data_IF_931791214339
#
_entry.id   IF_931791214339
#
_cell.length_a   1.000
_cell.length_b   1.000
_cell.length_c   1.000
_cell.angle_alpha   90.00
_cell.angle_beta   90.00
_cell.angle_gamma   90.00
#
_symmetry.space_group_name_H-M   'P 1'
#
loop_
_entity.id
_entity.type
_entity.pdbx_description
1 polymer ?
#
# COMPACT_ATOMS: atom_id res chain seq x y z
N UNK A 1 24.13 0.87 -1.93
CA UNK A 1 23.91 -1.15 -1.39
C UNK A 1 24.38 -1.19 0.14
N UNK A 2 25.60 -0.95 0.06
CA UNK A 2 26.14 -1.39 1.52
C UNK A 2 24.97 -0.35 2.64
N UNK A 3 24.73 0.50 2.42
CA UNK A 3 23.98 1.39 3.48
C UNK A 3 22.76 1.15 3.66
N UNK A 4 22.19 0.71 3.02
CA UNK A 4 20.80 -0.36 3.22
C UNK A 4 20.71 -1.04 4.55
N UNK A 5 21.67 -1.88 3.65
CA UNK A 5 21.86 -3.33 4.98
C UNK A 5 22.49 -2.76 6.29
N UNK A 6 23.27 -1.13 6.56
CA UNK A 6 23.65 -0.66 7.65
C UNK A 6 22.31 -0.20 8.32
N UNK A 7 21.51 0.56 7.53
CA UNK A 7 20.30 0.81 8.47
C UNK A 7 19.20 0.00 8.80
N UNK A 8 19.06 -1.14 7.71
CA UNK A 8 18.18 -2.21 8.26
C UNK A 8 18.50 -3.19 9.57
N UNK A 9 20.24 -3.13 9.57
CA UNK A 9 20.95 -3.76 10.65
C UNK A 9 20.82 -3.08 12.07
N UNK A 10 20.87 -1.61 11.75
CA UNK A 10 20.71 -0.80 12.66
C UNK A 10 19.29 -1.25 13.31
N UNK A 11 18.09 -1.43 13.29
CA UNK A 11 16.72 -1.76 13.82
C UNK A 11 17.17 -2.98 14.77
N UNK A 12 18.18 -3.80 14.43
CA UNK A 12 18.11 -4.67 15.48
C UNK A 12 18.88 -4.27 16.88
N UNK A 13 20.26 -3.68 16.48
CA UNK A 13 20.75 -2.73 17.18
C UNK A 13 20.29 -1.71 18.14
N UNK A 14 19.30 -0.64 17.41
CA UNK A 14 18.29 -0.02 18.41
C UNK A 14 17.70 -1.38 19.75
N UNK A 15 16.54 -2.14 18.76
CA UNK A 15 15.95 -3.18 19.68
C UNK A 15 16.64 -4.03 20.66
N UNK A 16 18.11 -4.25 20.85
CA UNK A 16 19.08 -4.89 21.65
C UNK A 16 18.86 -4.03 22.67
N UNK A 17 19.21 -1.97 22.46
CA UNK A 17 19.62 -1.32 23.11
C UNK A 17 18.88 -1.18 24.26
N UNK A 18 17.35 -0.72 23.65
CA UNK A 18 16.54 0.23 24.36
C UNK A 18 15.12 -1.09 24.98
N UNK A 19 15.20 -2.30 24.16
CA UNK A 19 13.96 -3.56 24.28
C UNK A 19 14.61 -4.47 24.65
N UNK A 20 16.16 -5.00 25.02
CA UNK A 20 15.93 -6.02 25.55
C UNK A 20 15.52 -6.65 26.82
N UNK A 21 15.06 -5.91 27.71
CA UNK A 21 15.01 -6.50 29.24
C UNK A 21 13.70 -6.70 29.51
N UNK A 22 12.70 -6.39 27.92
CA UNK A 22 11.42 -6.31 28.52
C UNK A 22 10.96 -7.81 27.75
N UNK A 23 10.22 -8.76 28.38
CA UNK A 23 9.72 -9.96 28.33
C UNK A 23 9.02 -10.43 26.82
N UNK A 24 8.48 -8.90 26.39
CA UNK A 24 7.91 -9.01 24.82
C UNK A 24 9.61 -8.99 23.57
N UNK A 25 10.42 -8.61 23.94
CA UNK A 25 11.84 -8.83 23.00
C UNK A 25 12.01 -9.63 21.84
N UNK A 26 11.67 -10.69 22.45
CA UNK A 26 12.08 -11.83 21.29
C UNK A 26 10.30 -11.68 20.29
N UNK A 27 9.40 -11.30 21.00
CA UNK A 27 8.47 -11.17 19.64
C UNK A 27 8.76 -9.62 18.96
N UNK A 28 9.32 -8.71 19.40
CA UNK A 28 9.66 -7.47 18.75
C UNK A 28 10.96 -7.94 17.44
N UNK A 29 11.85 -9.03 18.05
CA UNK A 29 12.71 -9.27 16.69
C UNK A 29 11.30 -9.85 16.12
N UNK A 30 11.37 -10.70 16.59
CA UNK A 30 10.77 -11.81 15.76
C UNK A 30 9.87 -11.20 14.25
N UNK A 31 8.75 -9.74 14.69
CA UNK A 31 8.35 -9.43 14.05
C UNK A 31 8.56 -8.27 12.83
N UNK A 32 10.04 -8.03 13.31
CA UNK A 32 10.80 -6.97 12.40
C UNK A 32 11.19 -7.96 11.37
N UNK A 33 11.75 -9.12 11.52
CA UNK A 33 12.62 -10.38 10.88
C UNK A 33 11.62 -10.60 9.67
N UNK A 34 10.39 -10.66 10.06
CA UNK A 34 9.37 -11.36 9.61
C UNK A 34 8.92 -10.78 8.57
N UNK A 35 8.71 -9.41 9.05
CA UNK A 35 8.18 -7.99 8.07
C UNK A 35 9.18 -7.95 7.07
N UNK A 36 10.47 -7.76 7.48
CA UNK A 36 11.45 -7.17 6.43
C UNK A 36 11.32 -8.53 5.62
N UNK A 37 11.45 -9.95 5.83
CA UNK A 37 11.41 -10.65 4.59
C UNK A 37 10.01 -10.74 3.70
N UNK A 38 8.42 -10.80 4.32
CA UNK A 38 7.74 -10.16 3.92
C UNK A 38 7.64 -8.98 2.88
N UNK A 39 8.02 -7.99 3.46
CA UNK A 39 8.75 -6.53 2.35
C UNK A 39 9.43 -6.93 0.87
N UNK A 40 10.54 -7.82 1.41
CA UNK A 40 11.73 -8.16 0.27
C UNK A 40 10.69 -8.80 -1.13
N UNK A 41 10.21 -9.73 -0.23
CA UNK A 41 8.97 -10.64 -1.24
C UNK A 41 7.92 -9.64 -1.91
N UNK A 42 7.32 -8.79 -1.40
CA UNK A 42 6.14 -7.75 -1.72
C UNK A 42 7.37 -7.33 -2.95
N UNK A 43 8.41 -6.57 -2.91
CA UNK A 43 9.32 -5.81 -3.62
C UNK A 43 9.71 -6.55 -4.74
N UNK A 44 9.90 -7.86 -4.56
CA UNK A 44 10.54 -8.66 -5.28
C UNK A 44 9.56 -9.18 -6.65
N UNK A 45 8.31 -9.67 -6.19
CA UNK A 45 6.97 -9.56 -6.65
C UNK A 45 6.95 -8.24 -7.35
N UNK A 46 7.09 -7.32 -7.11
CA UNK A 46 6.42 -5.71 -8.19
C UNK A 46 7.57 -5.96 -8.92
N UNK A 47 8.24 -6.27 -9.12
CA UNK A 47 9.69 -6.25 -10.15
C UNK A 47 9.47 -7.46 -10.88
N UNK A 48 8.77 -8.28 -10.31
CA UNK A 48 8.70 -9.33 -11.68
C UNK A 48 7.10 -9.53 -12.15
N UNK A 49 6.42 -8.52 -11.71
CA UNK A 49 4.89 -8.17 -12.60
C UNK A 49 5.17 -7.03 -13.10
N UNK A 50 6.16 -6.08 -12.53
CA UNK A 50 6.43 -4.88 -13.76
C UNK A 50 7.47 -5.43 -14.97
N UNK A 51 7.78 -6.22 -15.14
CA UNK A 51 8.56 -6.81 -15.83
C UNK A 51 7.23 -7.88 -17.54
N UNK A 52 6.23 -8.10 -16.42
CA UNK A 52 5.15 -8.36 -17.52
C UNK A 52 4.72 -7.50 -18.57
N UNK A 53 3.91 -8.09 -19.35
CA UNK A 53 3.27 -7.15 -20.27
C UNK A 53 1.85 -6.70 -19.81
N UNK A 54 1.77 -5.41 -20.20
CA UNK A 54 0.31 -4.49 -19.47
C UNK A 54 -1.04 -5.76 -20.24
N UNK A 55 -1.10 -6.15 -20.76
CA UNK A 55 -2.43 -7.10 -21.22
C UNK A 55 -2.53 -8.27 -20.00
N UNK A 56 -1.34 -8.13 -19.19
CA UNK A 56 -1.44 -9.68 -18.13
C UNK A 56 -2.02 -8.90 -16.65
N UNK A 57 -2.29 -8.10 -16.67
CA UNK A 57 -2.31 -6.72 -15.66
C UNK A 57 -3.84 -7.28 -15.19
N UNK A 58 -4.06 -7.45 -13.52
CA UNK A 58 -4.90 -7.77 -13.00
C UNK A 58 -5.24 -7.48 -11.64
N UNK A 59 -6.40 -7.34 -11.43
CA UNK A 59 -6.84 -6.91 -9.59
C UNK A 59 -6.35 -8.07 -8.77
N UNK A 60 -6.51 -9.23 -8.83
CA UNK A 60 -5.85 -10.25 -8.24
C UNK A 60 -4.17 -10.51 -7.92
N UNK A 61 -3.94 -10.26 -8.54
CA UNK A 61 -1.86 -10.07 -8.56
C UNK A 61 -2.32 -8.69 -7.97
N UNK A 62 -2.38 -7.97 -8.13
CA UNK A 62 -2.35 -6.35 -7.45
C UNK A 62 -2.49 -6.50 -6.09
N UNK A 63 -3.94 -6.94 -5.82
CA UNK A 63 -4.25 -7.12 -4.70
C UNK A 63 -2.91 -8.03 -3.64
N UNK A 64 -2.53 -8.99 -4.23
CA UNK A 64 -1.40 -9.80 -3.89
C UNK A 64 -0.41 -9.15 -3.02
N UNK A 65 0.03 -8.51 -4.78
CA UNK A 65 1.41 -7.55 -4.24
C UNK A 65 0.98 -6.21 -3.32
N UNK A 66 0.20 -5.35 -3.31
CA UNK A 66 -0.23 -4.91 -2.25
C UNK A 66 -0.01 -5.49 -0.98
N UNK A 67 -1.12 -6.26 -0.22
CA UNK A 67 -1.14 -7.28 0.98
C UNK A 67 0.35 -7.29 1.09
N UNK A 68 1.43 -7.74 0.92
CA UNK A 68 2.90 -7.98 0.50
C UNK A 68 3.80 -6.74 1.01
N UNK A 69 3.83 -6.21 -0.13
CA UNK A 69 4.71 -4.78 0.06
C UNK A 69 4.72 -3.75 0.66
N UNK A 70 3.20 -3.48 1.14
CA UNK A 70 2.93 -2.23 1.49
C UNK A 70 1.86 -2.67 3.09
N UNK A 71 0.58 -3.33 2.67
CA UNK A 71 0.22 -3.39 4.26
C UNK A 71 0.40 -4.12 5.05
N UNK A 72 1.41 -5.26 5.05
CA UNK A 72 2.16 -5.35 6.19
C UNK A 72 2.98 -4.49 6.87
N UNK A 73 4.40 -4.44 5.75
CA UNK A 73 5.26 -3.45 6.46
C UNK A 73 4.54 -2.09 7.24
N UNK A 74 3.67 -1.46 6.40
CA UNK A 74 3.86 0.02 6.61
C UNK A 74 2.73 0.22 7.88
N UNK A 75 1.11 -0.75 7.72
CA UNK A 75 0.21 -0.86 9.06
C UNK A 75 0.24 -2.10 9.96
N UNK A 76 0.50 -3.07 9.45
CA UNK A 76 0.44 -4.38 10.30
C UNK A 76 1.81 -4.02 11.17
N UNK A 77 2.93 -3.84 10.95
CA UNK A 77 3.84 -4.28 11.89
C UNK A 77 3.74 -3.00 12.73
N UNK A 78 3.97 -1.82 12.87
CA UNK A 78 3.82 -0.98 13.47
C UNK A 78 2.08 -1.00 14.58
N UNK A 79 1.44 -1.15 14.26
CA UNK A 79 0.55 -1.38 14.91
C UNK A 79 0.66 -2.80 16.21
N UNK A 80 1.24 -3.64 15.49
CA UNK A 80 1.39 -5.19 16.23
C UNK A 80 2.58 -5.02 17.52
N UNK A 81 3.58 -4.27 16.77
CA UNK A 81 4.52 -3.38 18.09
C UNK A 81 3.76 -2.99 19.27
N UNK A 82 3.00 -1.84 18.49
CA UNK A 82 2.65 -0.94 19.33
C UNK A 82 1.49 -2.19 20.71
N UNK A 83 1.00 -3.21 20.24
CA UNK A 83 0.40 -4.20 20.85
C UNK A 83 0.92 -4.75 21.86
N UNK A 84 2.07 -5.60 21.24
CA UNK A 84 2.98 -6.17 22.08
C UNK A 84 4.09 -5.52 22.83
N UNK A 85 4.14 -3.87 22.92
CA UNK A 85 4.88 -3.00 24.29
C UNK A 85 3.79 -2.48 24.80
N UNK A 86 2.76 -2.79 24.87
CA UNK A 86 1.53 -2.34 25.69
C UNK A 86 0.82 -3.56 26.67
N UNK A 87 1.55 -4.73 26.26
CA UNK A 87 1.25 -5.92 26.83
C UNK A 87 0.27 -6.66 26.67
N UNK A 88 -0.11 -6.47 25.97
CA UNK A 88 -2.08 -7.00 25.13
C UNK A 88 -1.30 -8.62 24.83
N UNK A 89 -2.06 -9.71 24.94
CA UNK A 89 -1.94 -10.91 25.08
C UNK A 89 -3.39 -11.66 24.61
N UNK A 90 -4.31 -10.72 24.43
CA UNK A 90 -5.60 -11.69 23.71
C UNK A 90 -5.20 -11.30 22.28
N UNK A 91 -5.45 -12.94 21.43
CA UNK A 91 -4.99 -13.17 20.31
C UNK A 91 -6.06 -12.43 19.54
N UNK A 92 -7.37 -12.32 20.11
CA UNK A 92 -8.76 -11.86 19.05
C UNK A 92 -8.34 -10.42 18.80
N UNK A 93 -8.02 -9.61 19.96
CA UNK A 93 -7.37 -8.47 19.52
C UNK A 93 -6.37 -8.04 18.74
N UNK A 94 -5.02 -8.97 18.64
CA UNK A 94 -4.17 -9.33 17.52
C UNK A 94 -4.94 -9.54 16.18
N UNK A 95 -5.53 -10.12 15.88
CA UNK A 95 -5.89 -11.19 14.71
C UNK A 95 -6.92 -9.67 14.16
N UNK A 96 -7.99 -9.23 15.26
CA UNK A 96 -8.45 -8.19 14.32
C UNK A 96 -7.81 -6.98 14.07
N UNK A 97 -7.05 -6.29 14.85
CA UNK A 97 -6.07 -5.24 14.57
C UNK A 97 -4.98 -5.47 13.44
N UNK A 98 -4.72 -6.81 13.19
CA UNK A 98 -3.90 -7.51 11.78
C UNK A 98 -4.80 -6.77 10.90
N UNK A 99 -5.97 -7.68 10.72
CA UNK A 99 -7.02 -7.34 9.87
C UNK A 99 -7.68 -6.26 9.35
N UNK A 100 -8.13 -5.04 10.35
CA UNK A 100 -8.37 -3.58 10.17
C UNK A 100 -6.68 -2.94 9.71
N UNK A 101 -5.39 -3.15 9.90
CA UNK A 101 -4.39 -2.27 9.95
C UNK A 101 -3.88 -3.02 8.35
N UNK A 102 -4.26 -4.45 7.90
CA UNK A 102 -4.22 -4.86 6.68
C UNK A 102 -5.35 -4.32 5.76
N UNK A 103 -6.13 -3.94 5.59
CA UNK A 103 -7.24 -3.55 4.87
C UNK A 103 -6.78 -2.05 4.89
N UNK A 104 -6.58 -1.10 5.43
CA UNK A 104 -6.20 0.27 5.79
C UNK A 104 -4.95 0.31 4.68
N UNK A 105 -3.72 -0.79 4.69
CA UNK A 105 -2.94 -0.86 4.05
C UNK A 105 -3.24 -1.29 2.58
N UNK A 106 -4.43 -2.02 1.96
CA UNK A 106 -5.00 -2.37 0.91
C UNK A 106 -5.69 -1.33 0.17
N UNK A 107 -6.15 -0.37 1.22
CA UNK A 107 -6.45 0.79 0.77
C UNK A 107 -5.68 2.40 0.13
N UNK A 108 -4.44 2.55 1.07
CA UNK A 108 -3.36 3.21 0.88
C UNK A 108 -2.71 2.83 -0.33
N UNK A 109 -2.36 1.76 -0.82
CA UNK A 109 -1.79 2.03 -1.87
C UNK A 109 -2.13 1.97 -3.24
N UNK A 110 -4.23 2.14 -3.59
CA UNK A 110 -4.35 2.37 -4.63
C UNK A 110 -4.56 3.73 -4.45
N UNK A 111 -4.75 4.18 -3.61
CA UNK A 111 -4.04 6.09 -2.94
C UNK A 111 -2.49 6.22 -3.87
N UNK A 112 -2.04 5.68 -3.44
CA UNK A 112 -0.71 6.30 -3.61
C UNK A 112 -0.55 5.92 -4.74
N UNK A 113 -0.90 4.98 -5.50
CA UNK A 113 -1.08 4.88 -6.98
C UNK A 113 -1.80 5.60 -7.95
N UNK A 114 -2.47 6.47 -7.61
CA UNK A 114 -3.72 7.47 -7.90
C UNK A 114 -3.21 8.62 -7.75
N UNK A 115 -2.78 9.34 -6.63
CA UNK A 115 -1.72 10.06 -6.44
C UNK A 115 -0.72 10.44 -6.98
N UNK A 116 0.24 9.07 -7.42
CA UNK A 116 1.21 9.01 -8.56
C UNK A 116 0.47 9.38 -9.74
N UNK A 117 -0.36 9.60 -10.58
CA UNK A 117 -0.88 9.89 -11.54
C UNK A 117 -1.47 11.38 -11.77
N UNK A 118 -2.53 11.86 -10.54
CA UNK A 118 -3.17 12.96 -10.79
C UNK A 118 -2.72 14.19 -9.86
N UNK A 119 -2.15 13.66 -8.87
CA UNK A 119 -1.62 14.78 -7.86
C UNK A 119 -0.62 15.54 -8.63
N UNK A 120 -0.80 17.13 -8.36
CA UNK A 120 0.60 17.77 -8.78
C UNK A 120 1.84 17.42 -7.69
N UNK A 121 2.85 17.52 -8.58
CA UNK A 121 4.43 16.98 -8.04
C UNK A 121 4.56 18.36 -7.15
N UNK A 122 4.23 19.68 -7.01
CA UNK A 122 4.58 20.46 -5.85
C UNK A 122 4.03 19.92 -4.90
N UNK A 123 2.56 19.07 -4.48
CA UNK A 123 1.93 18.91 -3.21
C UNK A 123 2.50 17.32 -3.10
N UNK A 124 2.59 16.71 -3.98
CA UNK A 124 3.48 14.78 -3.40
C UNK A 124 4.86 15.68 -3.03
N UNK A 125 6.08 16.85 -3.88
CA UNK A 125 7.17 16.28 -3.32
C UNK A 125 7.93 15.12 -4.07
N UNK A 126 7.37 14.51 -5.36
CA UNK A 126 7.81 13.69 -6.13
C UNK A 126 6.70 13.69 -7.80
N UNK A 127 8.16 13.44 -8.73
CA UNK A 127 7.72 13.22 -9.91
C UNK A 127 7.20 11.96 -10.02
N UNK A 128 6.36 11.71 -10.31
CA UNK A 128 5.67 10.15 -10.98
C UNK A 128 6.25 9.68 -12.16
N UNK A 129 6.85 8.23 -12.48
CA UNK A 129 7.52 7.44 -12.97
C UNK A 129 6.55 6.12 -13.52
N UNK A 130 5.23 5.99 -12.66
CA UNK A 130 4.76 4.93 -12.72
C UNK A 130 4.34 4.09 -14.03
N UNK A 131 3.94 5.25 -14.72
CA UNK A 131 3.15 4.84 -15.99
C UNK A 131 4.41 4.58 -17.11
N UNK A 132 5.75 4.94 -17.16
CA UNK A 132 7.43 5.11 -18.01
C UNK A 132 7.26 4.02 -17.33
N UNK A 133 7.83 3.53 -16.43
CA UNK A 133 8.32 2.40 -15.52
C UNK A 133 7.76 1.06 -15.79
N UNK A 134 6.56 0.92 -16.45
CA UNK A 134 5.47 -0.20 -16.72
C UNK A 134 4.58 -0.78 -15.19
N UNK A 135 4.51 0.39 -14.30
CA UNK A 135 4.29 -0.24 -12.59
C UNK A 135 2.95 -1.23 -12.66
N UNK A 136 2.97 -1.82 -11.68
CA UNK A 136 1.81 -2.78 -11.94
C UNK A 136 0.43 -2.38 -10.80
N UNK A 137 0.65 -0.71 -11.04
CA UNK A 137 -0.44 0.11 -10.35
C UNK A 137 -1.93 -0.09 -10.42
N UNK A 138 -3.00 0.29 -9.54
CA UNK A 138 -4.11 0.58 -9.45
C UNK A 138 -4.79 0.83 -10.77
N UNK A 139 -4.30 2.10 -11.12
CA UNK A 139 -4.56 2.49 -12.31
C UNK A 139 -4.51 2.13 -13.41
N UNK A 140 -3.55 1.35 -13.78
CA UNK A 140 -3.22 0.42 -14.71
C UNK A 140 -4.21 -0.65 -14.81
N UNK A 141 -4.23 -1.66 -14.01
CA UNK A 141 -5.27 -2.81 -13.46
C UNK A 141 -6.77 -2.21 -13.86
N UNK A 142 -7.24 -1.15 -13.44
CA UNK A 142 -8.34 -0.86 -13.37
C UNK A 142 -8.60 -0.33 -14.70
N UNK A 143 -7.39 0.20 -15.51
CA UNK A 143 -7.83 0.28 -17.22
C UNK A 143 -7.91 -0.22 -17.93
N UNK A 144 -7.16 -1.61 -17.51
CA UNK A 144 -7.41 -3.18 -18.84
C UNK A 144 -8.47 -3.78 -18.01
N UNK A 145 -9.26 -3.39 -17.28
CA UNK A 145 -10.09 -4.20 -16.55
C UNK A 145 -11.59 -3.43 -17.30
N UNK A 146 -11.29 -2.19 -17.31
CA UNK A 146 -12.87 -1.00 -18.22
C UNK A 146 -12.38 -1.16 -19.26
N UNK A 147 -11.41 -0.90 -19.93
CA UNK A 147 -10.71 -0.44 -22.01
C UNK A 147 -11.43 -1.63 -22.40
N UNK A 148 -12.49 -1.08 -23.57
CA UNK A 148 -12.11 -2.06 -24.83
C UNK A 148 -11.43 -2.26 -25.56
N UNK A 149 -11.00 -2.93 -26.22
CA UNK A 149 -10.04 -3.48 -27.90
C UNK A 149 -9.16 -2.28 -27.97
N UNK A 150 -9.67 -1.32 -28.21
CA UNK A 150 -8.59 0.37 -28.99
C UNK A 150 -8.23 0.72 -27.83
N UNK A 151 -8.91 0.75 -26.95
CA UNK A 151 -8.04 1.42 -25.78
C UNK A 151 -7.09 0.46 -25.09
N UNK A 152 -7.26 -0.78 -25.17
CA UNK A 152 -6.54 -1.68 -24.98
C UNK A 152 -4.88 -1.78 -25.50
N UNK A 153 -5.25 -1.40 -26.57
CA UNK A 153 -4.19 -1.37 -28.17
C UNK A 153 -3.27 -0.05 -27.44
N UNK A 154 -3.76 1.20 -27.29
CA UNK A 154 -3.08 2.11 -26.51
C UNK A 154 -2.46 1.83 -25.33
N UNK A 155 -2.90 1.21 -24.53
CA UNK A 155 -1.95 0.73 -23.26
C UNK A 155 -0.99 0.05 -23.47
N UNK A 156 -1.52 -1.11 -24.48
CA UNK A 156 -0.09 -2.21 -25.04
C UNK A 156 0.97 -1.23 -25.90
N UNK A 157 0.75 -0.04 -26.32
CA UNK A 157 1.81 0.52 -27.47
C UNK A 157 2.36 1.79 -26.04
N UNK A 158 1.40 2.48 -25.26
CA UNK A 158 2.07 3.29 -24.71
C UNK A 158 2.49 3.19 -22.92
N UNK A 159 2.09 2.24 -22.44
CA UNK A 159 2.19 1.88 -21.37
C UNK A 159 3.85 1.11 -21.30
N UNK A 160 4.47 1.98 -19.89
CA UNK A 160 5.75 1.37 -19.51
C UNK A 160 6.93 1.75 -20.96
N UNK A 161 6.57 3.33 -21.41
CA UNK A 161 7.67 3.88 -22.15
C UNK A 161 8.18 5.21 -21.36
N UNK A 162 9.03 5.52 -21.55
CA UNK A 162 9.50 6.56 -21.01
C UNK A 162 9.63 7.96 -22.39
N UNK A 163 8.55 8.58 -23.11
CA UNK A 163 7.93 8.94 -24.01
C UNK A 163 6.95 9.60 -23.31
N UNK A 164 7.36 11.04 -23.32
CA UNK A 164 5.86 12.18 -22.96
C UNK A 164 5.05 12.13 -23.35
N UNK A 165 4.66 11.93 -24.67
CA UNK A 165 3.43 11.73 -25.95
C UNK A 165 2.91 10.74 -25.12
N UNK A 166 3.41 9.28 -25.17
CA UNK A 166 2.68 7.88 -24.57
C UNK A 166 2.33 8.20 -23.47
N UNK A 167 2.98 8.59 -22.45
CA UNK A 167 2.33 8.96 -20.77
C UNK A 167 1.22 10.19 -21.21
N UNK A 168 1.39 11.15 -21.80
CA UNK A 168 0.54 12.17 -21.89
C UNK A 168 -0.93 11.17 -22.16
N UNK A 169 -1.21 10.44 -23.13
CA UNK A 169 -2.00 9.46 -24.33
C UNK A 169 -2.39 8.46 -22.83
N UNK A 170 -1.42 7.78 -22.51
CA UNK A 170 -1.90 6.73 -21.25
C UNK A 170 -2.97 7.45 -20.34
N UNK A 171 -2.70 8.91 -19.54
CA UNK A 171 -3.00 9.53 -18.32
C UNK A 171 -4.78 10.35 -19.19
N UNK A 172 -4.41 10.57 -20.95
CA UNK A 172 -5.57 10.88 -21.28
C UNK A 172 -6.72 9.64 -21.20
N UNK A 173 -5.96 8.73 -21.66
CA UNK A 173 -6.99 7.10 -21.41
C UNK A 173 -7.56 6.95 -19.69
N UNK A 174 -7.23 7.46 -18.90
CA UNK A 174 -7.14 7.49 -17.62
C UNK A 174 -8.55 8.08 -17.19
N UNK A 175 -8.51 9.27 -17.52
CA UNK A 175 -9.25 10.63 -18.13
C UNK A 175 -10.86 10.01 -18.72
N UNK A 176 -10.63 9.82 -20.22
CA UNK A 176 -11.52 9.26 -20.73
C UNK A 176 -12.33 7.53 -19.96
N UNK A 177 -11.47 7.06 -19.54
CA UNK A 177 -12.35 6.29 -18.55
C UNK A 177 -12.87 6.29 -17.45
N UNK A 178 -13.34 8.00 -16.84
CA UNK A 178 -13.70 8.16 -15.57
C UNK A 178 -12.54 7.60 -14.53
N UNK A 179 -11.33 7.08 -14.52
CA UNK A 179 -10.79 6.44 -13.47
C UNK A 179 -10.65 7.42 -11.89
N UNK A 180 -10.34 8.96 -12.38
CA UNK A 180 -10.68 9.64 -11.12
C UNK A 180 -12.05 9.47 -10.52
N UNK A 181 -13.24 10.07 -11.25
CA UNK A 181 -14.52 9.44 -10.36
C UNK A 181 -14.74 8.02 -9.77
N UNK A 182 -14.22 7.26 -10.52
CA UNK A 182 -14.21 5.67 -10.04
C UNK A 182 -13.74 5.32 -8.57
N UNK A 183 -12.26 6.11 -8.79
CA UNK A 183 -11.08 5.82 -7.57
C UNK A 183 -11.96 6.77 -6.66
N UNK A 184 -12.26 7.69 -6.34
CA UNK A 184 -13.13 8.62 -5.46
C UNK A 184 -14.30 7.98 -5.01
N UNK A 185 -14.91 7.06 -5.66
CA UNK A 185 -15.77 6.32 -5.21
C UNK A 185 -15.58 4.88 -4.56
N UNK A 186 -14.11 4.28 -5.15
CA UNK A 186 -13.59 3.28 -4.41
C UNK A 186 -12.75 3.84 -3.24
N UNK A 187 -12.36 4.78 -2.59
CA UNK A 187 -12.19 5.50 -1.40
C UNK A 187 -13.16 5.63 -0.67
N UNK A 188 -14.17 6.32 -1.09
CA UNK A 188 -15.24 6.52 0.26
C UNK A 188 -15.76 5.53 0.91
N UNK A 189 -16.15 4.33 -0.44
CA UNK A 189 -16.42 3.22 -0.27
C UNK A 189 -15.88 2.15 0.92
N UNK A 190 -14.03 2.30 1.01
CA UNK A 190 -13.18 1.34 1.26
C UNK A 190 -13.07 2.36 2.61
N UNK A 191 -13.16 3.52 2.74
CA UNK A 191 -12.87 4.13 4.27
C UNK A 191 -14.14 4.05 5.05
N UNK A 192 -15.65 4.05 4.67
CA UNK A 192 -16.43 3.79 5.08
C UNK A 192 -16.73 2.00 5.61
N UNK A 193 -15.86 1.57 4.91
CA UNK A 193 -16.16 -0.02 5.23
C UNK A 193 -15.16 -0.46 6.34
N UNK A 194 -13.87 0.19 6.37
CA UNK A 194 -12.75 0.10 7.18
C UNK A 194 -13.20 1.00 8.13
N UNK A 195 -14.23 2.02 8.56
CA UNK A 195 -13.88 2.77 9.66
C UNK A 195 -15.41 2.36 10.46
N UNK A 196 -16.41 1.26 9.21
CA UNK A 196 -17.42 0.40 10.19
C UNK A 196 -16.61 -0.97 10.83
N UNK A 197 -15.64 -1.25 10.14
CA UNK A 197 -15.03 -2.74 11.13
C UNK A 197 -14.50 -1.74 12.17
N UNK A 198 -13.79 -0.70 12.39
CA UNK A 198 -12.94 -0.13 13.22
C UNK A 198 -14.26 -0.46 14.64
N UNK A 199 -15.44 0.18 14.10
CA UNK A 199 -16.60 0.86 15.46
C UNK A 199 -16.96 -0.60 15.69
N UNK A 200 -17.07 -1.66 14.97
CA UNK A 200 -17.70 -3.46 15.62
C UNK A 200 -16.59 -4.19 16.42
N UNK A 201 -15.19 -3.61 16.16
CA UNK A 201 -14.48 -4.86 16.62
C UNK A 201 -14.90 -4.49 18.13
N UNK A 202 -14.24 -6.24 18.98
CA UNK A 202 -14.33 -6.35 19.95
C UNK A 202 -13.55 -5.32 20.99
N UNK A 203 -13.64 -5.76 22.39
CA UNK A 203 -13.17 -4.49 23.19
C UNK A 203 -11.99 -4.68 23.59
N UNK A 204 -10.98 -4.02 23.97
CA UNK A 204 -9.66 -4.41 23.99
C UNK A 204 -8.97 -3.87 23.00
N UNK A 205 -9.76 -3.64 21.41
CA UNK A 205 -8.74 -3.28 20.14
C UNK A 205 -9.15 -1.53 20.51
N UNK A 206 -7.57 -1.23 20.17
CA UNK A 206 -7.20 0.44 20.10
C UNK A 206 -8.18 1.19 19.12
N UNK A 207 -9.20 1.78 19.59
CA UNK A 207 -10.07 1.97 18.26
C UNK A 207 -10.01 3.01 17.79
N UNK A 208 -9.62 4.26 19.08
CA UNK A 208 -8.89 5.23 18.61
C UNK A 208 -7.67 5.59 17.54
N UNK A 209 -6.80 4.86 18.29
CA UNK A 209 -5.81 4.79 17.17
C UNK A 209 -5.68 4.30 16.26
N UNK A 210 -6.85 3.64 15.69
CA UNK A 210 -7.25 2.77 14.39
C UNK A 210 -7.63 3.96 13.57
N UNK A 211 -8.92 4.72 13.89
CA UNK A 211 -8.98 5.91 13.56
C UNK A 211 -8.24 7.04 13.25
N UNK A 212 -7.38 7.03 14.05
CA UNK A 212 -6.30 8.08 13.50
C UNK A 212 -5.61 7.64 12.15
N UNK A 213 -5.24 6.77 12.66
CA UNK A 213 -4.24 6.15 11.16
C UNK A 213 -5.46 6.40 10.10
N UNK A 214 -6.21 5.92 10.20
CA UNK A 214 -7.18 5.67 9.03
C UNK A 214 -7.39 7.54 8.63
N UNK A 215 -7.92 8.40 9.79
CA UNK A 215 -7.65 10.17 9.16
C UNK A 215 -6.74 10.44 8.72
N UNK A 216 -5.35 9.90 8.87
CA UNK A 216 -4.13 10.11 8.59
C UNK A 216 -3.82 9.72 6.97
N UNK A 217 -4.48 8.61 6.64
CA UNK A 217 -4.27 8.37 5.15
C UNK A 217 -5.49 8.46 4.69
N UNK A 218 -6.61 9.15 5.40
CA UNK A 218 -7.31 9.87 4.40
C UNK A 218 -7.57 11.00 3.73
N UNK A 219 -7.82 11.93 2.83
CA UNK A 219 -7.56 13.26 2.62
C UNK A 219 -9.20 13.54 3.07
N UNK A 220 -8.66 14.45 4.35
CA UNK A 220 -9.80 15.34 4.89
C UNK A 220 -9.78 17.10 4.48
N UNK A 221 -8.39 16.99 3.42
CA UNK A 221 -8.35 18.33 3.21
C UNK A 221 -8.15 18.85 2.10
N UNK A 222 -8.50 18.51 0.82
CA UNK A 222 -8.42 18.76 -0.59
C UNK A 222 -9.63 19.01 -0.87
N UNK A 223 -11.10 19.45 -0.42
CA UNK A 223 -12.19 20.32 -0.99
C UNK A 223 -12.74 21.37 -0.20
#
# INVERSE_FOLDING_TARGET
INDVFMIENGIFILLKKHFRHLDCYKDLVELFHENIFNCMCGQNMDMILTSKHVSTFNMESYETLVMNKSANTFFHLPVSLGLKLAGVKDKKVFDECKAISQEIGCYYQPKNDFLDCFADSAVTGKESFDIQTNKYSWLAVKCMQLADPQQKAIMEECYGKNDPQKVARVKKLYEELNLPSIYNKYEEEMVRKIKKHIQQAPDGVPRLALLEILKKNCNVDFI
#
